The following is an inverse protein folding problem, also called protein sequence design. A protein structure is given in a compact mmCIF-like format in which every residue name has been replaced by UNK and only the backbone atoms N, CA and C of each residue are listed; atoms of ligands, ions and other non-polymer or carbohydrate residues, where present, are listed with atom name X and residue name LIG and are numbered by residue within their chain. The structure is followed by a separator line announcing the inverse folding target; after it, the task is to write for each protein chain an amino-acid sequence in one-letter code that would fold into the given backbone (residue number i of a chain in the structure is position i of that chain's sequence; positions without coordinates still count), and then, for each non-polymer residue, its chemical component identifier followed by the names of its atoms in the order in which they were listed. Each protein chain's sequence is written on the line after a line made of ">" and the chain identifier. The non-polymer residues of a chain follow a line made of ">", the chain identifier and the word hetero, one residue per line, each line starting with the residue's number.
data_IF_187247595226
#
_entry.id   IF_187247595226
#
_cell.length_a   1.000
_cell.length_b   1.000
_cell.length_c   1.000
_cell.angle_alpha   90.00
_cell.angle_beta   90.00
_cell.angle_gamma   90.00
#
_symmetry.space_group_name_H-M   'P 1'
#
loop_
_entity.id
_entity.type
_entity.pdbx_description
1 polymer ?
#
# COMPACT_ATOMS: atom_id res chain seq x y z
N UNK A 1 14.38 -23.88 12.13
CA UNK A 1 13.72 -23.82 13.29
C UNK A 1 12.15 -23.22 12.71
N UNK A 2 11.17 -23.62 13.52
CA UNK A 2 10.25 -22.68 13.04
C UNK A 2 9.78 -21.83 14.23
N UNK A 3 9.57 -20.55 13.81
CA UNK A 3 9.77 -19.58 15.19
C UNK A 3 8.73 -18.80 15.35
N UNK A 4 7.77 -18.69 14.44
CA UNK A 4 6.43 -17.24 13.92
C UNK A 4 5.97 -18.16 13.07
N UNK A 5 4.61 -17.60 13.40
CA UNK A 5 3.23 -18.17 12.85
C UNK A 5 3.08 -16.84 12.04
N UNK A 6 3.06 -17.18 10.53
CA UNK A 6 2.73 -15.84 9.42
C UNK A 6 1.78 -16.43 8.92
N UNK A 7 0.48 -16.32 8.42
CA UNK A 7 -0.79 -15.97 7.59
C UNK A 7 -1.33 -16.31 6.49
N UNK A 8 -0.41 -15.10 5.44
CA UNK A 8 -0.54 -14.61 4.25
C UNK A 8 -0.51 -15.32 3.30
N UNK A 9 0.68 -15.97 3.92
CA UNK A 9 1.73 -17.01 1.80
C UNK A 9 2.05 -17.70 3.40
N UNK A 10 2.29 -19.07 2.13
CA UNK A 10 3.17 -20.29 1.99
C UNK A 10 4.06 -20.37 1.07
N UNK A 11 5.65 -20.94 1.37
CA UNK A 11 6.20 -21.39 0.18
C UNK A 11 6.15 -22.50 0.01
N UNK A 12 5.80 -23.13 -1.11
CA UNK A 12 5.11 -24.79 -1.52
C UNK A 12 6.35 -24.99 -2.41
N UNK A 13 6.93 -26.39 -1.91
CA UNK A 13 8.11 -26.27 -2.00
C UNK A 13 8.48 -26.76 -3.90
N UNK A 14 7.50 -26.92 -4.43
CA UNK A 14 6.98 -27.95 -5.66
C UNK A 14 6.33 -26.54 -6.44
N UNK A 15 5.48 -25.69 -6.13
CA UNK A 15 4.60 -25.19 -6.88
C UNK A 15 4.95 -23.60 -6.71
N UNK A 16 6.05 -23.26 -5.56
CA UNK A 16 6.15 -21.88 -5.27
C UNK A 16 5.80 -21.15 -4.76
N UNK A 17 5.57 -19.94 -3.97
CA UNK A 17 4.84 -18.68 -3.35
C UNK A 17 3.37 -19.03 -3.57
N UNK A 18 2.62 -19.34 -2.19
CA UNK A 18 0.99 -19.47 -2.42
C UNK A 18 0.64 -18.09 -1.69
N UNK A 19 -0.23 -17.30 -2.15
CA UNK A 19 -1.32 -16.04 -1.18
C UNK A 19 -2.57 -17.04 -0.63
N UNK A 20 -2.94 -17.42 0.67
CA UNK A 20 -3.82 -17.62 1.31
C UNK A 20 -4.07 -19.38 0.69
N UNK A 21 -3.22 -19.96 -0.02
CA UNK A 21 -3.49 -21.20 -0.69
C UNK A 21 -3.49 -21.39 -1.96
N UNK A 22 -3.74 -19.86 -2.54
CA UNK A 22 -3.41 -19.87 -4.53
C UNK A 22 -2.15 -19.73 -5.04
N UNK A 23 -1.39 -20.26 -5.63
CA UNK A 23 -0.46 -20.61 -6.85
C UNK A 23 -0.74 -18.69 -7.66
N UNK A 24 0.50 -18.45 -7.97
CA UNK A 24 0.51 -17.53 -8.93
C UNK A 24 -0.21 -17.56 -10.14
N UNK A 25 -0.44 -18.44 -10.86
CA UNK A 25 -1.15 -18.72 -11.96
C UNK A 25 -2.72 -18.83 -11.37
N UNK A 26 -3.09 -19.08 -10.58
CA UNK A 26 -4.22 -19.37 -9.82
C UNK A 26 -4.78 -17.61 -9.54
N UNK A 27 -3.63 -17.24 -9.46
CA UNK A 27 -4.11 -15.26 -8.46
C UNK A 27 -4.16 -14.79 -10.54
N UNK A 28 -3.42 -14.76 -11.48
CA UNK A 28 -3.41 -14.11 -11.98
C UNK A 28 -4.77 -14.32 -12.99
N UNK A 29 -5.60 -15.64 -13.14
CA UNK A 29 -6.87 -15.72 -13.56
C UNK A 29 -7.91 -16.08 -12.84
N UNK A 30 -7.61 -15.97 -11.80
CA UNK A 30 -9.05 -15.29 -10.70
C UNK A 30 -9.28 -13.80 -10.40
N UNK A 31 -7.53 -13.08 -10.23
CA UNK A 31 -8.08 -11.83 -9.83
C UNK A 31 -8.53 -10.90 -10.57
N UNK A 32 -9.41 -9.92 -10.08
CA UNK A 32 -9.62 -8.99 -11.12
C UNK A 32 -8.46 -8.23 -11.77
N UNK A 33 -8.76 -7.97 -12.85
CA UNK A 33 -8.05 -6.97 -13.57
C UNK A 33 -8.10 -5.67 -14.08
N UNK A 34 -7.55 -4.69 -14.59
CA UNK A 34 -8.25 -3.47 -14.86
C UNK A 34 -9.15 -3.60 -16.62
N UNK A 35 -9.75 -2.66 -16.65
CA UNK A 35 -10.79 -2.44 -18.03
C UNK A 35 -9.33 -2.56 -18.99
N UNK A 36 -9.63 -3.81 -19.73
CA UNK A 36 -8.39 -3.77 -21.10
C UNK A 36 -7.37 -4.24 -20.62
N UNK A 37 -7.02 -4.19 -19.52
CA UNK A 37 -5.71 -5.25 -18.87
C UNK A 37 -5.82 -6.72 -18.74
N UNK A 38 -4.55 -7.28 -19.30
CA UNK A 38 -4.35 -8.52 -18.79
C UNK A 38 -3.91 -9.06 -17.73
N UNK A 39 -3.38 -8.00 -16.46
CA UNK A 39 -2.60 -8.22 -15.51
C UNK A 39 -3.42 -7.83 -13.91
N UNK A 40 -3.74 -9.41 -12.78
CA UNK A 40 -4.14 -8.81 -11.57
C UNK A 40 -3.73 -7.73 -10.93
N UNK A 41 -4.91 -6.88 -10.38
CA UNK A 41 -4.65 -6.06 -9.80
C UNK A 41 -4.03 -5.86 -8.54
N UNK A 42 -3.54 -5.03 -7.42
CA UNK A 42 -2.77 -5.56 -6.57
C UNK A 42 -3.56 -5.37 -5.28
N UNK A 43 -4.76 -4.18 -5.60
CA UNK A 43 -6.17 -4.24 -4.96
C UNK A 43 -6.43 -5.50 -4.56
N UNK A 44 -6.75 -6.63 -5.72
CA UNK A 44 -7.52 -7.93 -5.25
C UNK A 44 -6.56 -8.96 -4.73
N UNK A 45 -5.36 -8.45 -4.65
CA UNK A 45 -4.42 -9.46 -3.75
C UNK A 45 -4.33 -8.90 -2.63
N UNK A 46 -4.42 -7.80 -2.26
CA UNK A 46 -4.49 -7.41 -1.18
C UNK A 46 -5.87 -8.10 -0.02
N UNK A 47 -7.18 -8.18 -0.76
CA UNK A 47 -8.23 -8.20 -0.80
C UNK A 47 -7.58 -9.89 -0.43
N UNK A 48 -7.60 -10.72 -1.08
CA UNK A 48 -7.04 -11.78 -0.59
C UNK A 48 -6.33 -12.21 0.41
N UNK A 49 -5.07 -11.28 0.78
CA UNK A 49 -4.39 -11.61 1.90
C UNK A 49 -4.94 -11.11 3.12
N UNK A 50 -5.71 -10.37 3.47
CA UNK A 50 -6.51 -9.99 4.52
C UNK A 50 -7.89 -11.13 4.71
N UNK A 51 -8.43 -11.49 3.22
CA UNK A 51 -9.63 -12.01 3.36
C UNK A 51 -9.49 -13.69 3.37
N UNK A 52 -8.80 -14.11 3.10
CA UNK A 52 -8.82 -15.33 2.05
C UNK A 52 -9.35 -15.36 1.49
N UNK A 53 -10.39 -14.54 0.30
CA UNK A 53 -11.20 -15.05 -0.24
C UNK A 53 -10.73 -14.07 -1.74
N UNK A 54 -11.06 -14.82 -2.64
CA UNK A 54 -11.29 -13.87 -3.91
C UNK A 54 -12.38 -12.66 -4.12
N UNK A 55 -11.59 -11.48 -4.73
CA UNK A 55 -12.88 -10.44 -4.74
C UNK A 55 -13.52 -10.58 -5.95
N UNK A 56 -14.61 -9.65 -5.73
CA UNK A 56 -15.54 -9.26 -7.05
C UNK A 56 -14.93 -8.30 -7.46
N UNK A 57 -15.46 -7.60 -8.94
CA UNK A 57 -15.18 -6.77 -9.74
C UNK A 57 -15.49 -5.31 -8.57
N UNK A 58 -16.45 -5.25 -8.29
CA UNK A 58 -17.23 -4.16 -7.14
C UNK A 58 -16.39 -4.15 -5.51
N UNK A 59 -15.94 -5.31 -5.53
CA UNK A 59 -15.08 -4.95 -4.41
C UNK A 59 -13.77 -4.68 -4.52
N UNK A 60 -13.17 -5.10 -5.15
CA UNK A 60 -11.41 -4.33 -6.26
C UNK A 60 -11.84 -2.65 -6.34
N UNK A 61 -12.63 -2.39 -7.29
CA UNK A 61 -13.01 -0.82 -7.48
C UNK A 61 -13.89 -0.16 -6.58
N UNK A 62 -14.10 -0.89 -5.00
CA UNK A 62 -14.26 -0.37 -3.75
C UNK A 62 -12.31 -0.24 -3.18
N UNK A 63 -11.93 -0.70 -3.11
CA UNK A 63 -10.41 -0.61 -2.59
C UNK A 63 -9.65 0.35 -3.45
N UNK A 64 -9.74 0.15 -4.66
CA UNK A 64 -9.49 1.41 -5.45
C UNK A 64 -9.43 3.16 -5.18
N UNK A 65 -10.98 3.31 -5.12
CA UNK A 65 -11.75 4.02 -4.29
C UNK A 65 -11.41 4.84 -2.94
N UNK A 66 -11.04 3.54 -2.17
CA UNK A 66 -10.80 3.90 -1.10
C UNK A 66 -9.04 4.24 -0.95
N UNK A 67 -8.05 3.79 -1.34
CA UNK A 67 -6.84 4.46 -1.57
C UNK A 67 -6.93 5.36 -2.13
N UNK A 68 -7.38 5.72 -3.53
CA UNK A 68 -7.28 7.28 -3.91
C UNK A 68 -8.15 8.03 -2.66
N UNK A 69 -9.18 8.16 -2.30
CA UNK A 69 -9.30 9.36 -0.80
C UNK A 69 -8.49 9.03 0.41
N UNK A 70 -7.26 8.32 0.52
CA UNK A 70 -6.80 8.31 1.51
C UNK A 70 -5.15 8.80 1.23
N UNK A 71 -4.89 8.94 -0.14
CA UNK A 71 -3.08 9.07 -0.32
C UNK A 71 -2.87 10.60 -0.16
N UNK A 72 -3.88 10.92 0.87
CA UNK A 72 -2.89 13.07 0.65
C UNK A 72 -2.21 12.42 1.86
N UNK A 73 -0.76 13.25 1.37
CA UNK A 73 0.59 13.95 2.12
C UNK A 73 0.42 14.96 2.77
N UNK A 74 0.23 14.75 4.77
CA UNK A 74 0.83 16.19 5.05
C UNK A 74 1.58 16.87 4.54
N UNK A 75 1.56 18.30 5.13
CA UNK A 75 2.47 19.09 3.64
C UNK A 75 4.32 18.67 4.87
N UNK A 76 4.31 18.64 6.09
CA UNK A 76 5.42 18.40 6.37
C UNK A 76 6.18 17.27 5.71
N UNK A 77 5.81 16.01 5.72
CA UNK A 77 6.02 14.76 5.28
C UNK A 77 6.98 15.26 3.33
N UNK A 78 5.47 16.11 2.88
CA UNK A 78 6.44 16.65 1.50
C UNK A 78 7.23 17.54 1.64
N UNK A 79 7.56 18.18 2.23
CA UNK A 79 8.95 19.29 2.74
C UNK A 79 9.93 18.80 3.00
N UNK A 80 9.62 17.64 3.79
CA UNK A 80 10.79 16.54 4.50
C UNK A 80 11.41 15.76 3.49
N UNK A 81 10.73 15.32 2.10
CA UNK A 81 10.90 14.65 1.20
C UNK A 81 11.74 15.95 -0.02
N UNK A 82 11.38 16.99 0.03
CA UNK A 82 11.20 17.75 -1.08
C UNK A 82 13.11 18.83 -0.40
N UNK A 83 13.05 18.39 0.81
CA UNK A 83 14.74 18.32 1.36
C UNK A 83 15.44 17.58 1.55
N UNK A 84 15.32 16.28 0.87
CA UNK A 84 16.54 15.34 0.88
C UNK A 84 17.63 15.43 0.00
N UNK A 85 19.36 15.41 0.37
CA UNK A 85 20.05 15.55 -0.87
C UNK A 85 19.89 14.68 -1.62
N UNK A 86 20.67 14.52 -2.81
CA UNK A 86 20.45 13.82 -4.14
C UNK A 86 21.64 12.68 -3.38
N UNK A 87 22.46 12.75 -2.67
CA UNK A 87 23.35 11.39 -1.73
C UNK A 87 22.64 10.48 -0.98
N UNK A 88 21.28 10.99 -0.94
CA UNK A 88 20.82 10.13 0.75
C UNK A 88 19.87 9.38 -0.30
N UNK A 89 20.51 7.69 -0.34
CA UNK A 89 19.66 6.93 -1.01
C UNK A 89 18.18 6.62 -0.91
N UNK A 90 17.39 6.49 -1.85
CA UNK A 90 15.94 6.58 -2.16
C UNK A 90 15.79 5.78 -0.94
N UNK A 91 16.05 4.45 -0.76
CA UNK A 91 15.59 3.50 0.29
C UNK A 91 15.37 3.97 1.65
N UNK A 92 16.48 5.14 1.95
CA UNK A 92 16.48 5.73 3.55
C UNK A 92 15.48 6.94 3.52
N UNK A 93 15.10 7.68 2.07
CA UNK A 93 14.74 8.99 1.99
C UNK A 93 12.75 8.03 2.45
N UNK A 94 13.03 6.97 1.39
CA UNK A 94 11.48 6.25 2.02
C UNK A 94 11.08 5.92 3.33
N UNK A 95 12.30 5.04 3.75
CA UNK A 95 12.15 4.97 5.42
C UNK A 95 11.99 6.22 6.35
N UNK A 96 12.59 7.10 5.94
CA UNK A 96 12.49 8.78 7.12
C UNK A 96 11.01 8.93 7.10
N UNK A 97 10.65 8.98 5.40
CA UNK A 97 9.45 9.80 5.12
C UNK A 97 8.31 8.65 5.66
N UNK A 98 7.97 7.40 5.79
CA UNK A 98 7.54 6.67 6.05
C UNK A 98 7.26 6.73 8.12
N UNK A 99 8.31 6.84 8.46
CA UNK A 99 8.74 7.13 9.88
C UNK A 99 7.81 8.32 9.98
N UNK A 100 8.15 9.56 9.37
CA UNK A 100 7.53 11.05 10.00
C UNK A 100 5.92 10.79 9.36
N UNK A 101 5.53 10.14 8.49
CA UNK A 101 3.98 10.06 8.94
C UNK A 101 3.29 9.20 9.70
N UNK A 102 4.45 8.73 10.38
CA UNK A 102 3.64 7.93 12.05
C UNK A 102 2.80 9.49 12.82
N UNK A 103 2.80 10.51 12.11
CA UNK A 103 1.93 11.63 13.07
C UNK A 103 0.80 11.60 12.80
N UNK A 104 0.37 10.87 11.79
CA UNK A 104 -1.55 10.58 11.30
C UNK A 104 -1.66 9.23 11.82
N UNK A 105 -0.80 8.17 12.65
CA UNK A 105 -1.53 7.42 13.24
C UNK A 105 -2.69 7.39 13.81
N UNK A 106 -4.20 6.94 13.70
CA UNK A 106 -4.98 7.02 14.09
C UNK A 106 -4.92 5.58 15.74
N UNK A 107 -4.37 4.56 15.15
CA UNK A 107 -3.80 3.38 16.56
C UNK A 107 -3.03 4.06 17.35
N UNK A 108 -1.83 4.67 16.94
CA UNK A 108 -1.34 5.42 18.18
C UNK A 108 -1.77 6.07 19.27
N UNK A 109 -2.95 7.28 18.39
CA UNK A 109 -3.65 7.76 19.38
C UNK A 109 -4.32 7.29 20.09
N UNK A 110 -5.32 6.33 19.46
CA UNK A 110 -6.18 5.51 20.11
C UNK A 110 -5.55 4.18 21.05
N UNK A 111 -4.62 3.94 21.02
CA UNK A 111 -3.99 3.13 21.79
C UNK A 111 -3.56 4.34 23.44
N UNK A 112 -3.27 5.50 23.18
CA UNK A 112 -2.86 6.44 24.20
C UNK A 112 -4.32 6.68 24.83
N UNK A 113 -5.04 6.76 24.08
CA UNK A 113 -6.45 7.41 25.06
C UNK A 113 -7.19 5.77 25.80
N UNK A 114 -6.43 4.56 25.62
CA UNK A 114 -6.82 3.44 26.14
C UNK A 114 -8.12 2.58 25.43
N UNK A 115 -7.78 2.21 24.46
CA UNK A 115 -8.42 1.55 23.80
C UNK A 115 -8.10 0.12 24.10
N UNK A 116 -9.54 -0.82 23.68
CA UNK A 116 -9.40 -2.28 24.31
C UNK A 116 -9.10 -2.73 23.76
N UNK A 117 -7.70 -4.25 24.26
CA UNK A 117 -7.20 -5.02 23.39
C UNK A 117 -7.88 -5.00 22.31
N UNK A 118 -9.06 -6.07 21.93
CA UNK A 118 -10.22 -6.56 21.77
C UNK A 118 -10.52 -5.50 19.83
N UNK A 119 -10.16 -3.93 20.27
CA UNK A 119 -10.39 -3.44 19.22
C UNK A 119 -9.23 -2.92 18.35
N UNK A 120 -7.80 -3.32 18.58
CA UNK A 120 -6.65 -2.49 18.29
C UNK A 120 -6.81 -3.20 16.63
N UNK A 121 -7.30 -4.32 16.27
CA UNK A 121 -7.06 -4.23 14.76
C UNK A 121 -8.13 -3.34 13.80
N UNK A 122 -9.10 -2.65 14.29
CA UNK A 122 -9.86 -1.78 13.36
C UNK A 122 -9.37 -0.93 13.45
N UNK A 123 -8.22 -0.30 14.36
CA UNK A 123 -7.19 0.99 14.29
C UNK A 123 -6.01 0.84 13.12
N UNK A 124 -5.76 -0.57 13.54
CA UNK A 124 -4.20 -1.00 12.58
C UNK A 124 -5.02 -1.40 11.28
N UNK A 125 -5.85 -1.59 10.82
CA UNK A 125 -6.58 -1.63 9.75
C UNK A 125 -6.62 -0.47 8.96
N UNK A 126 -7.17 0.92 9.52
CA UNK A 126 -7.28 2.18 9.15
C UNK A 126 -5.76 2.84 8.82
N UNK A 127 -4.69 2.76 9.59
CA UNK A 127 -3.50 3.06 9.54
C UNK A 127 -2.74 2.38 8.31
N UNK A 128 -3.05 0.74 8.27
CA UNK A 128 -2.25 0.38 7.29
C UNK A 128 -3.28 0.43 5.54
N UNK A 129 -4.20 0.90 5.44
CA UNK A 129 -4.86 1.04 4.11
C UNK A 129 -4.37 2.58 4.22
N UNK A 130 -4.21 3.59 5.15
CA UNK A 130 -3.60 4.98 4.80
C UNK A 130 -2.26 5.16 4.18
N UNK A 131 -1.63 3.99 5.06
CA UNK A 131 -0.33 3.74 4.56
C UNK A 131 -0.11 2.87 3.26
N UNK A 132 -1.03 2.50 3.10
CA UNK A 132 -0.86 1.52 1.41
C UNK A 132 -1.22 3.01 0.31
N UNK A 133 -1.98 3.60 0.52
CA UNK A 133 -2.62 4.79 -0.11
C UNK A 133 -1.70 5.69 -0.15
N UNK A 134 -0.65 5.90 0.85
CA UNK A 134 0.03 7.18 0.80
C UNK A 134 1.43 6.46 0.11
N UNK A 135 1.85 5.17 0.36
CA UNK A 135 3.31 4.74 -0.12
C UNK A 135 3.42 5.42 -1.97
N UNK A 136 2.39 5.18 -3.07
CA UNK A 136 3.04 5.77 -4.37
C UNK A 136 3.36 7.17 -4.09
N UNK A 137 2.62 7.91 -3.35
CA UNK A 137 3.11 9.78 -3.49
C UNK A 137 4.29 9.69 -2.96
N UNK A 138 4.66 9.09 -2.15
CA UNK A 138 5.84 8.88 -1.04
C UNK A 138 7.08 8.60 -2.47
N UNK A 139 6.25 7.12 -2.63
CA UNK A 139 7.89 6.58 -3.84
C UNK A 139 7.64 7.76 -5.40
N UNK A 140 7.18 8.16 -5.57
CA UNK A 140 6.74 9.42 -7.09
C UNK A 140 7.87 10.40 -6.47
N UNK A 141 7.06 10.98 -5.28
CA UNK A 141 7.98 12.01 -5.04
C UNK A 141 9.73 12.27 -4.95
N UNK A 142 10.11 10.85 -4.50
CA UNK A 142 11.17 10.20 -4.21
C UNK A 142 12.22 10.12 -5.60
N UNK A 143 11.28 9.71 -6.50
CA UNK A 143 11.76 9.14 -7.95
C UNK A 143 12.05 10.55 -8.89
N UNK A 144 10.93 11.79 -8.72
CA UNK A 144 11.06 12.96 -9.58
C UNK A 144 12.08 13.91 -8.68
N UNK A 145 12.10 13.89 -7.62
CA UNK A 145 13.18 14.35 -6.73
C UNK A 145 14.60 13.96 -7.45
N UNK A 146 14.80 13.10 -7.15
CA UNK A 146 16.07 11.78 -7.70
C UNK A 146 17.01 11.98 -9.21
N UNK A 147 15.64 11.94 -9.99
CA UNK A 147 15.79 11.50 -11.11
C UNK A 147 15.19 12.54 -12.75
N UNK A 148 13.93 13.66 -11.76
CA UNK A 148 13.24 14.14 -12.70
C UNK A 148 13.22 15.73 -12.27
N UNK A 149 14.31 15.97 -12.05
CA UNK A 149 14.77 17.13 -11.34
C UNK A 149 13.66 18.52 -10.27
N UNK A 150 13.00 17.79 -9.79
CA UNK A 150 12.61 17.87 -8.19
C UNK A 150 10.83 18.45 -9.25
N UNK A 151 10.11 18.02 -10.19
CA UNK A 151 9.09 18.03 -10.95
C UNK A 151 8.14 17.31 -10.61
N UNK A 152 6.51 18.26 -9.98
CA UNK A 152 5.67 17.99 -9.72
C UNK A 152 4.92 16.38 -9.60
N UNK A 153 4.68 15.96 -8.88
CA UNK A 153 4.16 13.99 -9.18
C UNK A 153 2.56 14.25 -9.50
N UNK A 154 2.08 15.49 -9.48
CA UNK A 154 0.67 15.83 -10.00
C UNK A 154 -0.59 15.51 -8.56
N UNK A 155 -1.65 15.27 -9.67
CA UNK A 155 -3.16 15.00 -8.60
C UNK A 155 -3.02 13.11 -8.96
N UNK A 156 -3.98 12.55 -8.02
CA UNK A 156 -4.21 11.48 -7.78
C UNK A 156 -5.61 11.49 -8.22
N UNK A 157 -5.68 10.62 -9.28
CA UNK A 157 -7.04 10.74 -10.42
C UNK A 157 -8.16 9.22 -9.44
N UNK A 158 -9.13 9.57 -9.02
CA UNK A 158 -10.10 9.17 -8.07
C UNK A 158 -10.65 7.65 -8.64
N UNK A 159 -10.56 7.95 -10.24
CA UNK A 159 -11.23 6.96 -11.03
C UNK A 159 -9.83 5.85 -11.61
N UNK A 160 -8.84 5.81 -11.69
CA UNK A 160 -8.09 5.09 -11.52
C UNK A 160 -7.72 4.06 -10.66
N UNK A 161 -6.89 3.23 -10.92
CA UNK A 161 -6.40 2.09 -9.59
C UNK A 161 -5.28 2.57 -9.17
N UNK A 162 -4.67 2.26 -8.19
CA UNK A 162 -3.44 2.01 -7.05
C UNK A 162 -2.37 2.41 -8.15
N UNK A 163 -2.27 1.12 -9.24
CA UNK A 163 -0.76 1.32 -10.26
C UNK A 163 -0.48 2.13 -10.90
N UNK A 164 -1.98 2.44 -11.55
CA UNK A 164 -2.04 3.04 -12.70
C UNK A 164 -1.67 5.03 -12.16
N UNK A 165 -2.63 5.24 -10.94
CA UNK A 165 -1.98 6.27 -10.47
C UNK A 165 -0.16 6.60 -10.14
N UNK A 166 0.22 5.44 -9.81
CA UNK A 166 1.58 4.96 -9.23
C UNK A 166 2.43 5.41 -10.77
N UNK A 167 1.80 4.70 -11.53
CA UNK A 167 2.77 5.39 -12.68
C UNK A 167 2.70 6.58 -13.93
N UNK A 168 1.52 7.64 -13.45
CA UNK A 168 1.12 8.81 -13.61
C UNK A 168 2.18 10.09 -13.28
#
# INVERSE_FOLDING_TARGET
>A
MKGLVYETSVLDPEEGIRFRGYSIPECQQLLPKAPGGEEPLPEGLFWLLVTGQVPTEEQVNWVSKEWAKRAALPSHVVTVLDNFPTNLHPMSQFSAAITALNSESSFARAYSEGVHKTKYWEFVYEDSMDLIAKLPCIAAKIYRNLYREGSSIGAIDSNLDWSHNFTN
#
